data_IF_194626508743
#
_entry.id   IF_194626508743
#
_cell.length_a   1.000
_cell.length_b   1.000
_cell.length_c   1.000
_cell.angle_alpha   90.00
_cell.angle_beta   90.00
_cell.angle_gamma   90.00
#
_symmetry.space_group_name_H-M   'P 1'
#
loop_
_entity.id
_entity.type
_entity.pdbx_description
1 polymer ?
#
# COMPACT_ATOMS: atom_id res chain seq x y z
N UNK A 1 -13.62 14.70 -0.90
CA UNK A 1 -14.03 15.40 0.43
C UNK A 1 -15.70 14.77 0.10
N UNK A 2 -15.90 14.69 -1.21
CA UNK A 2 -17.29 14.02 -1.70
C UNK A 2 -17.54 12.82 -1.07
N UNK A 3 -16.78 11.53 -1.12
CA UNK A 3 -16.40 10.56 -0.88
C UNK A 3 -16.58 10.38 0.26
N UNK A 4 -16.17 10.76 1.43
CA UNK A 4 -15.98 10.46 2.74
C UNK A 4 -17.28 11.04 3.36
N UNK A 5 -18.04 11.99 2.94
CA UNK A 5 -19.86 11.84 2.63
C UNK A 5 -20.50 11.17 2.56
N UNK A 6 -20.21 10.22 1.37
CA UNK A 6 -21.36 9.23 1.01
C UNK A 6 -21.18 8.31 1.40
N UNK A 7 -19.82 7.64 2.21
CA UNK A 7 -19.19 6.33 2.66
C UNK A 7 -19.01 6.39 4.24
N UNK A 8 -19.67 7.45 4.92
CA UNK A 8 -19.43 7.93 6.28
C UNK A 8 -19.53 6.46 7.50
N UNK A 9 -19.95 5.84 6.66
CA UNK A 9 -19.99 4.05 8.09
C UNK A 9 -18.93 3.23 7.56
N UNK A 10 -18.08 3.50 6.44
CA UNK A 10 -16.96 2.70 6.16
C UNK A 10 -15.92 3.08 6.63
N UNK A 11 -15.42 4.17 7.07
CA UNK A 11 -14.36 4.56 7.98
C UNK A 11 -14.82 4.57 9.66
N UNK A 12 -13.34 3.87 10.20
CA UNK A 12 -13.54 4.41 11.84
C UNK A 12 -12.51 5.88 12.14
N UNK A 13 -13.25 6.28 12.88
CA UNK A 13 -13.02 7.90 12.90
C UNK A 13 -12.54 7.65 14.74
N UNK A 14 -11.72 6.79 15.11
CA UNK A 14 -11.04 6.41 16.47
C UNK A 14 -9.35 7.70 16.10
N UNK A 15 -9.14 7.59 15.35
CA UNK A 15 -7.93 7.92 14.96
C UNK A 15 -7.98 9.21 14.17
N UNK A 16 -8.78 9.83 13.50
CA UNK A 16 -8.92 10.59 13.25
C UNK A 16 -10.33 10.97 13.66
N UNK A 17 -10.71 12.53 14.36
CA UNK A 17 -12.11 12.56 14.72
C UNK A 17 -12.71 13.22 14.00
N UNK A 18 -12.47 13.52 13.41
CA UNK A 18 -13.38 14.84 12.23
C UNK A 18 -12.83 14.77 10.64
N UNK A 19 -14.07 15.00 9.88
CA UNK A 19 -13.63 15.00 8.69
C UNK A 19 -12.19 16.32 8.01
N UNK A 20 -12.42 17.42 9.01
CA UNK A 20 -11.56 18.45 8.94
C UNK A 20 -10.08 18.56 9.58
N UNK A 21 -10.41 17.13 10.71
CA UNK A 21 -9.24 16.64 11.38
C UNK A 21 -8.17 15.76 9.92
N UNK A 22 -9.02 15.37 9.14
CA UNK A 22 -9.05 14.55 8.28
C UNK A 22 -7.77 15.18 7.05
N UNK A 23 -8.78 16.24 6.73
CA UNK A 23 -8.53 17.46 5.50
C UNK A 23 -7.14 17.74 6.24
N UNK A 24 -6.82 18.09 7.56
CA UNK A 24 -5.84 18.92 8.32
C UNK A 24 -4.25 18.03 8.35
N UNK A 25 -4.84 16.61 8.49
CA UNK A 25 -3.83 15.49 8.54
C UNK A 25 -3.04 15.42 7.10
N UNK A 26 -3.64 15.49 6.30
CA UNK A 26 -3.72 15.06 4.61
C UNK A 26 -2.50 16.22 3.96
N UNK A 27 -3.19 17.66 4.31
CA UNK A 27 -2.57 18.79 4.47
C UNK A 27 -0.89 18.95 4.65
N UNK A 28 -0.99 18.74 5.88
CA UNK A 28 0.12 19.09 6.85
C UNK A 28 0.95 17.99 6.30
N UNK A 29 0.97 16.61 5.98
CA UNK A 29 1.71 15.44 5.64
C UNK A 29 2.03 16.10 3.97
N UNK A 30 1.27 16.78 2.97
CA UNK A 30 1.49 17.42 2.02
C UNK A 30 2.50 18.48 1.93
N UNK A 31 2.53 19.51 2.91
CA UNK A 31 3.52 20.51 3.25
C UNK A 31 4.38 19.80 3.70
N UNK A 32 4.64 18.85 4.27
CA UNK A 32 6.56 17.74 4.51
C UNK A 32 6.54 16.96 3.32
N UNK A 33 5.88 16.43 2.61
CA UNK A 33 6.29 16.13 1.58
C UNK A 33 6.97 17.52 0.43
N UNK A 34 6.38 18.71 0.03
CA UNK A 34 6.71 19.56 -0.57
C UNK A 34 7.54 20.25 -0.26
N UNK A 35 7.83 20.19 1.15
CA UNK A 35 9.52 20.56 1.55
C UNK A 35 10.05 19.77 1.62
N UNK A 36 10.21 18.50 1.30
CA UNK A 36 11.44 17.85 0.71
C UNK A 36 11.64 17.73 -0.25
N UNK A 37 10.69 17.36 -1.27
CA UNK A 37 10.21 17.26 -2.63
C UNK A 37 11.38 17.51 -3.79
N UNK A 38 11.60 18.88 -3.29
CA UNK A 38 12.78 19.50 -4.93
C UNK A 38 14.29 19.22 -4.57
N UNK A 39 14.43 19.19 -3.08
CA UNK A 39 15.51 18.84 -2.75
C UNK A 39 15.91 17.59 -2.58
N UNK A 40 15.04 16.59 -2.12
CA UNK A 40 15.37 14.86 -2.54
C UNK A 40 15.25 14.46 -3.81
N UNK A 41 14.50 14.68 -4.85
CA UNK A 41 14.06 15.03 -6.66
C UNK A 41 15.92 15.12 -6.84
N UNK A 42 16.38 16.53 -6.41
CA UNK A 42 18.02 16.52 -7.08
C UNK A 42 19.10 15.15 -6.46
N UNK A 43 18.80 14.63 -4.96
CA UNK A 43 19.41 14.12 -4.78
C UNK A 43 19.22 12.45 -4.78
N UNK A 44 18.35 12.41 -6.25
CA UNK A 44 17.91 11.11 -6.30
C UNK A 44 17.03 10.47 -5.55
N UNK A 45 16.42 10.92 -4.33
CA UNK A 45 15.29 10.09 -3.74
C UNK A 45 13.78 10.00 -4.11
N UNK A 46 13.51 10.80 -4.97
CA UNK A 46 12.53 10.83 -6.04
C UNK A 46 12.56 10.61 -7.21
N UNK A 47 12.32 8.59 -7.21
CA UNK A 47 11.99 8.37 -9.08
C UNK A 47 10.68 8.35 -9.71
N UNK A 48 11.21 8.75 -10.77
CA UNK A 48 9.56 8.64 -11.74
C UNK A 48 9.99 7.08 -12.08
N UNK A 49 9.03 6.10 -11.60
CA UNK A 49 8.64 4.95 -11.57
C UNK A 49 7.80 4.16 -11.24
N UNK A 50 7.50 3.10 -12.26
CA UNK A 50 5.90 2.28 -11.98
C UNK A 50 5.87 1.08 -12.13
N UNK A 51 5.22 0.38 -11.02
CA UNK A 51 5.36 -1.35 -11.15
C UNK A 51 4.76 -1.41 -12.09
N UNK A 52 5.22 -2.97 -13.01
CA UNK A 52 5.67 -3.98 -12.28
C UNK A 52 7.32 -4.04 -12.41
N UNK A 53 7.61 -2.50 -13.10
CA UNK A 53 9.33 -2.76 -13.90
C UNK A 53 9.89 -1.53 -12.82
N UNK A 54 10.33 -1.77 -11.89
CA UNK A 54 11.54 -0.74 -11.35
C UNK A 54 12.88 -0.64 -11.73
N UNK A 55 13.56 0.31 -11.72
CA UNK A 55 15.01 0.61 -12.02
C UNK A 55 16.02 0.37 -11.08
N UNK A 56 15.58 -0.77 -10.21
CA UNK A 56 16.24 -0.72 -8.93
C UNK A 56 17.06 -2.43 -9.09
N UNK A 57 18.03 -2.79 -8.29
CA UNK A 57 18.83 -3.38 -8.63
C UNK A 57 17.58 -4.64 -7.70
N UNK A 58 18.76 -6.31 -7.84
CA UNK A 58 17.64 -7.20 -6.94
C UNK A 58 18.49 -7.16 -5.33
N UNK A 59 17.24 -6.93 -4.29
CA UNK A 59 17.19 -6.72 -3.30
C UNK A 59 18.35 -5.69 -2.40
N UNK A 60 18.26 -4.20 -3.31
CA UNK A 60 18.67 -2.89 -3.12
C UNK A 60 18.22 -2.29 -1.49
N UNK A 61 17.22 -2.93 -1.53
CA UNK A 61 16.50 -2.38 -0.13
C UNK A 61 16.06 -3.11 0.80
N UNK A 62 16.63 -2.81 2.05
CA UNK A 62 15.49 -3.55 3.52
C UNK A 62 14.25 -3.83 3.59
N UNK A 63 13.78 -2.70 3.03
CA UNK A 63 12.13 -2.96 2.96
C UNK A 63 11.78 -1.61 2.03
N UNK A 64 10.45 -2.46 1.12
CA UNK A 64 9.56 -1.68 0.51
C UNK A 64 8.11 -1.42 1.16
N UNK A 65 7.69 -0.36 1.26
CA UNK A 65 6.29 -0.37 1.42
C UNK A 65 5.74 -0.04 0.24
N UNK A 66 4.09 -0.65 0.39
CA UNK A 66 3.20 -0.60 -0.75
C UNK A 66 2.16 0.24 0.37
N UNK A 67 1.62 1.47 0.01
CA UNK A 67 0.16 1.91 0.60
C UNK A 67 -1.00 1.66 -0.01
N UNK A 68 -1.61 3.10 -0.01
CA UNK A 68 -2.84 3.09 -0.94
C UNK A 68 -2.70 3.07 -2.10
N UNK A 69 -2.49 1.42 -2.80
CA UNK A 69 -2.21 0.96 -4.08
C UNK A 69 -2.69 -0.18 -4.14
N UNK A 70 -1.98 -0.73 -5.39
CA UNK A 70 -3.00 -2.76 -5.84
C UNK A 70 -4.15 -3.12 -5.06
N UNK A 71 -4.20 -3.61 -3.59
CA UNK A 71 -5.41 -4.02 -3.09
C UNK A 71 -6.73 -3.26 -3.22
N UNK A 72 -6.48 -2.14 -2.65
CA UNK A 72 -6.81 -0.84 -2.32
C UNK A 72 -7.44 -0.48 -3.98
N UNK A 73 -7.13 -0.55 -4.76
CA UNK A 73 -7.97 -0.63 -6.58
C UNK A 73 -8.02 -1.74 -6.81
N UNK A 74 -8.48 -2.68 -6.69
CA UNK A 74 -8.95 -4.47 -6.87
C UNK A 74 -9.79 -4.13 -7.86
N UNK A 75 -10.68 -2.95 -8.66
CA UNK A 75 -11.40 -3.07 -9.73
C UNK A 75 -10.72 -2.59 -10.83
N UNK A 76 -9.60 -1.82 -10.32
CA UNK A 76 -9.22 -1.12 -11.49
C UNK A 76 -7.49 -1.91 -11.56
N UNK A 77 -6.67 -2.49 -11.02
CA UNK A 77 -5.28 -3.53 -10.71
C UNK A 77 -5.82 -4.82 -11.15
N UNK A 78 -5.49 -5.09 -12.34
CA UNK A 78 -5.88 -6.84 -12.73
C UNK A 78 -4.97 -7.72 -11.78
N UNK A 79 -5.51 -8.92 -12.08
CA UNK A 79 -4.92 -10.47 -11.14
C UNK A 79 -3.68 -10.13 -11.59
N UNK A 80 -3.41 -10.27 -12.81
CA UNK A 80 -1.78 -10.51 -12.88
C UNK A 80 -0.74 -9.28 -12.88
N UNK A 81 -1.47 -8.10 -12.95
CA UNK A 81 -0.71 -7.06 -12.75
C UNK A 81 -0.49 -6.85 -11.04
N UNK A 82 -1.43 -6.97 -9.86
CA UNK A 82 -1.13 -7.75 -8.31
C UNK A 82 0.54 -8.27 -8.52
N UNK A 83 0.08 -9.73 -9.02
CA UNK A 83 0.93 -10.36 -9.26
C UNK A 83 2.13 -10.00 -9.87
N UNK A 84 2.38 -9.48 -10.54
CA UNK A 84 3.89 -8.80 -11.30
C UNK A 84 4.52 -8.09 -10.32
N UNK A 85 3.39 -6.61 -9.87
CA UNK A 85 3.74 -6.06 -8.76
C UNK A 85 4.31 -6.71 -7.60
N UNK A 86 3.94 -7.53 -7.02
CA UNK A 86 4.45 -8.32 -5.90
C UNK A 86 5.70 -8.61 -5.71
N UNK A 87 5.66 -9.40 -7.25
CA UNK A 87 7.05 -10.24 -7.45
C UNK A 87 7.91 -9.05 -7.90
N UNK A 88 7.57 -7.58 -7.96
CA UNK A 88 9.00 -6.94 -8.47
C UNK A 88 9.10 -6.04 -7.56
N UNK A 89 8.25 -5.24 -6.13
CA UNK A 89 8.52 -5.69 -4.87
C UNK A 89 9.59 -6.11 -4.00
N UNK A 90 9.26 -7.37 -4.27
CA UNK A 90 9.90 -8.48 -3.89
C UNK A 90 11.20 -8.78 -4.17
N UNK A 91 11.60 -8.53 -5.26
CA UNK A 91 12.84 -8.50 -6.25
C UNK A 91 13.33 -7.44 -5.49
N UNK A 92 12.75 -5.91 -5.57
CA UNK A 92 13.98 -5.05 -4.80
C UNK A 92 14.20 -5.16 -3.68
N UNK A 93 13.01 -5.23 -2.78
CA UNK A 93 13.46 -5.49 -1.16
C UNK A 93 13.60 -7.09 -0.60
N UNK A 94 13.75 -6.80 0.78
CA UNK A 94 14.38 -8.30 1.10
C UNK A 94 12.65 -8.30 1.84
N UNK A 95 12.05 -6.99 2.69
CA UNK A 95 10.75 -7.27 3.11
C UNK A 95 9.97 -6.15 2.26
N UNK A 96 8.68 -7.06 1.88
CA UNK A 96 7.95 -5.76 1.57
C UNK A 96 6.56 -5.92 2.54
N UNK A 97 5.78 -4.99 2.81
CA UNK A 97 4.62 -4.51 3.20
C UNK A 97 3.82 -3.59 2.63
N UNK A 98 2.50 -4.52 2.50
CA UNK A 98 1.00 -4.04 1.79
C UNK A 98 -0.19 -3.22 2.79
N UNK A 99 -0.63 -2.62 2.63
CA UNK A 99 -1.63 -2.25 3.35
C UNK A 99 -2.43 -0.89 2.84
N UNK A 100 -3.86 -0.79 2.83
CA UNK A 100 -4.63 -1.75 2.76
C UNK A 100 -4.64 -3.03 2.72
N UNK A 101 -5.66 -4.00 2.49
CA UNK A 101 -5.70 -5.34 1.96
C UNK A 101 -7.13 -5.30 1.23
N UNK A 102 -8.43 -4.23 1.80
CA UNK A 102 -9.56 -4.06 1.94
C UNK A 102 -9.79 -3.34 0.34
N UNK A 103 -10.83 -3.58 -0.92
CA UNK A 103 -10.96 -2.47 -1.84
C UNK A 103 -11.43 -1.40 -1.84
N UNK A 104 -11.44 -0.51 -2.03
CA UNK A 104 -12.02 0.94 -1.85
C UNK A 104 -13.59 0.76 -2.41
N UNK A 105 -13.67 -0.12 -3.53
CA UNK A 105 -14.88 -0.19 -3.93
C UNK A 105 -16.00 -1.16 -3.40
N UNK A 106 -15.48 -1.85 -2.41
CA UNK A 106 -16.69 -2.66 -2.06
C UNK A 106 -16.59 -2.49 -0.51
N UNK A 107 -15.55 -2.24 0.24
CA UNK A 107 -14.55 -2.29 1.57
C UNK A 107 -14.91 -3.32 1.87
N UNK A 108 -14.20 -5.02 1.27
CA UNK A 108 -14.20 -5.97 1.49
C UNK A 108 -12.81 -6.21 0.71
N UNK A 109 -12.29 -7.56 1.68
CA UNK A 109 -10.69 -8.11 0.82
C UNK A 109 -10.59 -8.02 -0.37
N UNK A 110 -9.86 -7.57 -0.88
CA UNK A 110 -9.35 -7.80 -2.20
C UNK A 110 -9.28 -9.29 -2.86
N UNK A 111 -10.42 -9.17 -3.90
CA UNK A 111 -10.62 -10.40 -4.52
C UNK A 111 -9.03 -11.36 -5.00
N UNK A 112 -8.05 -9.96 -5.30
CA UNK A 112 -6.48 -10.55 -5.82
C UNK A 112 -5.63 -10.99 -4.65
N UNK A 113 -6.32 -10.90 -3.70
CA UNK A 113 -4.72 -11.40 -1.91
C UNK A 113 -4.66 -12.62 -2.50
N UNK A 114 -5.55 -13.39 -2.05
CA UNK A 114 -5.44 -14.95 -2.43
C UNK A 114 -4.62 -15.45 -3.94
N UNK A 115 -5.05 -15.40 -4.74
CA UNK A 115 -3.93 -15.25 -6.16
C UNK A 115 -2.79 -14.81 -5.67
N UNK A 116 -2.55 -13.53 -5.16
CA UNK A 116 -1.29 -13.29 -4.88
C UNK A 116 0.16 -13.60 -4.09
N UNK A 117 -1.14 -14.14 -2.77
CA UNK A 117 -0.11 -15.27 -2.00
C UNK A 117 0.22 -16.18 -2.26
N UNK A 118 -0.63 -16.99 -3.03
CA UNK A 118 -0.32 -18.05 -3.47
C UNK A 118 0.61 -18.22 -4.37
N UNK A 119 0.71 -17.48 -5.48
CA UNK A 119 1.73 -16.89 -6.54
C UNK A 119 3.11 -16.97 -5.87
N UNK A 120 3.67 -15.91 -5.00
CA UNK A 120 4.65 -15.93 -3.73
C UNK A 120 5.23 -16.85 -3.02
N UNK A 121 3.94 -17.93 -2.52
CA UNK A 121 4.30 -18.92 -1.88
C UNK A 121 4.78 -20.18 -2.68
N UNK A 122 4.44 -20.05 -4.16
CA UNK A 122 5.23 -21.21 -4.75
C UNK A 122 6.35 -20.65 -5.23
N UNK A 123 6.66 -19.76 -5.55
CA UNK A 123 8.06 -18.88 -5.35
C UNK A 123 9.34 -18.82 -3.78
N UNK A 124 8.76 -19.21 -2.93
CA UNK A 124 9.37 -19.43 -2.05
C UNK A 124 9.25 -18.67 -1.28
N UNK A 125 8.70 -17.31 -1.35
CA UNK A 125 8.48 -16.26 -0.67
C UNK A 125 7.74 -16.04 0.64
N UNK A 126 7.88 -16.51 1.88
CA UNK A 126 7.21 -16.38 2.99
C UNK A 126 6.13 -15.31 3.40
N UNK A 127 5.04 -15.51 3.32
CA UNK A 127 3.90 -14.37 2.88
C UNK A 127 3.01 -14.78 4.55
N UNK A 128 2.89 -13.65 5.76
CA UNK A 128 2.22 -13.56 6.53
C UNK A 128 1.45 -12.07 6.83
N UNK A 129 0.18 -12.28 7.36
CA UNK A 129 -0.79 -11.45 7.73
C UNK A 129 -0.72 -10.69 9.27
N UNK A 130 -0.29 -9.66 9.20
CA UNK A 130 0.51 -9.39 10.39
C UNK A 130 -0.82 -8.05 10.77
N UNK A 131 -1.64 -8.09 12.24
CA UNK A 131 -2.64 -7.37 12.71
C UNK A 131 -1.66 -5.62 12.64
N UNK A 132 -2.59 -4.36 12.39
CA UNK A 132 -1.60 -2.79 12.35
C UNK A 132 -2.84 -2.44 13.56
N UNK A 133 -2.31 -1.57 14.75
CA UNK A 133 -3.51 -0.28 15.02
C UNK A 133 -3.87 0.14 14.48
N UNK A 134 -3.82 0.80 13.29
CA UNK A 134 -3.73 2.09 12.71
C UNK A 134 -5.16 1.13 11.63
N UNK A 135 -6.75 1.45 11.79
CA UNK A 135 -7.54 1.51 11.04
C UNK A 135 -8.40 2.59 10.74
N UNK A 136 -8.26 2.44 9.42
CA UNK A 136 -8.98 4.07 9.29
C UNK A 136 -10.14 3.56 8.13
N UNK A 137 -9.96 3.01 7.51
CA UNK A 137 -11.08 2.22 6.44
C UNK A 137 -11.32 0.93 7.37
N UNK A 138 -12.91 0.88 7.61
CA UNK A 138 -13.30 -0.19 8.47
C UNK A 138 -13.12 -1.71 7.96
N UNK A 139 -12.47 -2.60 8.85
CA UNK A 139 -12.18 -3.89 8.74
C UNK A 139 -10.82 -4.05 7.96
N UNK A 140 -9.68 -3.02 7.98
CA UNK A 140 -8.93 -2.92 6.89
C UNK A 140 -7.56 -2.73 8.41
N UNK A 141 -7.26 -4.00 9.11
CA UNK A 141 -6.85 -4.23 10.64
C UNK A 141 -5.53 -5.31 10.33
N UNK A 142 -5.18 -5.53 9.07
CA UNK A 142 -4.25 -6.63 8.55
C UNK A 142 -3.24 -5.59 7.62
N UNK A 143 -2.06 -5.83 7.78
CA UNK A 143 -0.92 -5.82 6.32
C UNK A 143 -0.53 -7.05 6.22
N UNK A 144 -0.05 -7.13 4.81
CA UNK A 144 0.35 -8.48 4.20
C UNK A 144 2.31 -7.78 4.06
N UNK A 145 3.01 -8.58 4.71
CA UNK A 145 4.48 -9.07 4.60
C UNK A 145 4.97 -10.12 4.33
N UNK A 146 5.81 -9.71 3.10
CA UNK A 146 6.28 -10.73 2.13
C UNK A 146 7.74 -11.17 2.70
N UNK A 147 8.71 -11.58 3.09
CA UNK A 147 10.03 -12.05 2.82
C UNK A 147 10.63 -13.04 2.39
N UNK A 148 11.87 -13.10 2.21
CA UNK A 148 12.47 -14.26 2.09
C UNK A 148 13.17 -15.25 3.07
N UNK A 149 13.09 -16.37 3.26
CA UNK A 149 13.47 -16.80 4.44
C UNK A 149 15.41 -17.45 4.18
#
# INVERSE_FOLDING_TARGET
MQLLYEFGDDYVWKNIRSVEELGKVRLDAMKLFLADYEDGKKSGKYINASLPVLPFQDTEFDLALCSHYLFLYSEYVSQEQHILSMKELCRVAKEVRVYPLLSISTNTKSKHLEPVISKLTEMGICISLVPVDYEFQKGATKMLVAKYV
#
